data_IF_783875449874
#
_entry.id   IF_783875449874
#
_cell.length_a   1.000
_cell.length_b   1.000
_cell.length_c   1.000
_cell.angle_alpha   90.00
_cell.angle_beta   90.00
_cell.angle_gamma   90.00
#
_symmetry.space_group_name_H-M   'P 1'
#
loop_
_entity.id
_entity.type
_entity.pdbx_description
1 polymer ?
#
# COMPACT_ATOMS: atom_id res chain seq x y z
N UNK A 1 -11.46 -16.57 -1.54
CA UNK A 1 -10.21 -16.67 -2.41
C UNK A 1 -10.10 -15.57 -3.54
N UNK A 2 -9.22 -14.12 -3.28
CA UNK A 2 -9.82 -13.44 -4.09
C UNK A 2 -9.08 -14.11 -5.59
N UNK A 3 -9.74 -13.94 -6.81
CA UNK A 3 -9.45 -14.16 -8.16
C UNK A 3 -8.31 -13.20 -8.47
N UNK A 4 -7.10 -13.44 -8.41
CA UNK A 4 -5.96 -12.62 -8.99
C UNK A 4 -5.71 -12.84 -10.61
N UNK A 5 -6.36 -12.09 -11.09
CA UNK A 5 -5.73 -11.62 -12.78
C UNK A 5 -4.50 -11.02 -13.00
N UNK A 6 -4.17 -11.59 -13.31
CA UNK A 6 -2.47 -11.40 -14.08
C UNK A 6 -2.32 -10.55 -14.70
N UNK A 7 -1.76 -9.46 -14.27
CA UNK A 7 -1.21 -8.21 -15.61
C UNK A 7 -0.26 -8.38 -16.84
N UNK A 8 -0.20 -8.31 -18.09
CA UNK A 8 0.89 -8.75 -18.79
C UNK A 8 2.30 -8.24 -18.49
N UNK A 9 2.71 -7.57 -17.66
CA UNK A 9 3.80 -7.39 -16.95
C UNK A 9 4.50 -8.25 -16.10
N UNK A 10 3.72 -9.40 -15.58
CA UNK A 10 3.99 -10.52 -14.11
C UNK A 10 3.56 -9.39 -13.08
N UNK A 11 2.85 -8.83 -12.95
CA UNK A 11 2.43 -7.75 -11.82
C UNK A 11 1.06 -8.83 -11.73
N UNK A 12 0.36 -8.50 -10.49
CA UNK A 12 -1.10 -9.26 -10.34
C UNK A 12 -1.71 -8.04 -9.00
N UNK A 13 -3.12 -7.66 -9.41
CA UNK A 13 -3.59 -6.97 -8.58
C UNK A 13 -4.76 -7.60 -8.20
N UNK A 14 -4.97 -7.60 -6.90
CA UNK A 14 -6.09 -7.85 -6.32
C UNK A 14 -7.35 -7.60 -6.57
N UNK A 15 -8.54 -8.32 -6.91
CA UNK A 15 -9.91 -7.68 -7.12
C UNK A 15 -10.26 -7.62 -5.77
N UNK A 16 -10.04 -6.08 -4.83
CA UNK A 16 -10.37 -5.76 -3.76
C UNK A 16 -12.24 -4.85 -4.01
N UNK A 17 -13.35 -4.67 -2.78
CA UNK A 17 -13.65 -3.96 -2.65
C UNK A 17 -13.19 -2.12 -2.67
N UNK A 18 -14.19 -0.80 -2.88
CA UNK A 18 -13.54 0.07 -2.71
C UNK A 18 -12.90 0.36 -1.27
N UNK A 19 -14.04 -0.56 -0.65
CA UNK A 19 -13.99 -0.18 0.99
C UNK A 19 -14.05 -1.68 1.49
N UNK A 20 -13.12 -1.71 2.20
CA UNK A 20 -12.95 -3.30 2.98
C UNK A 20 -14.07 -3.06 4.28
N UNK A 21 -14.66 -3.70 4.57
CA UNK A 21 -15.27 -4.07 5.88
C UNK A 21 -14.32 -4.58 7.09
N UNK A 22 -14.65 -4.26 8.18
CA UNK A 22 -13.21 -4.33 8.82
C UNK A 22 -13.50 -5.97 9.17
N UNK A 23 -13.99 -6.85 9.18
CA UNK A 23 -14.36 -8.70 9.35
C UNK A 23 -13.49 -8.88 7.89
N UNK A 24 -13.30 -8.09 7.22
CA UNK A 24 -12.23 -8.43 5.91
C UNK A 24 -10.97 -8.06 5.65
N UNK A 25 -10.73 -7.08 6.64
CA UNK A 25 -9.18 -6.13 6.62
C UNK A 25 -8.08 -7.61 6.49
N UNK A 26 -8.23 -8.38 7.08
CA UNK A 26 -7.08 -9.21 7.72
C UNK A 26 -6.48 -10.42 6.35
N UNK A 27 -8.02 -11.05 5.83
CA UNK A 27 -8.39 -11.90 4.90
C UNK A 27 -7.92 -11.35 3.31
N UNK A 28 -8.19 -9.93 3.30
CA UNK A 28 -7.74 -8.94 1.89
C UNK A 28 -6.40 -8.69 1.91
N UNK A 29 -6.18 -7.95 2.80
CA UNK A 29 -4.77 -6.89 3.12
C UNK A 29 -3.37 -8.11 2.95
N UNK A 30 -3.76 -9.55 4.32
CA UNK A 30 -2.49 -10.46 4.17
C UNK A 30 -2.51 -11.01 3.10
N UNK A 31 -2.97 -10.98 1.76
CA UNK A 31 -2.81 -11.60 0.21
C UNK A 31 -1.83 -10.56 -0.60
N UNK A 32 -1.54 -9.73 0.25
CA UNK A 32 -0.69 -8.72 -0.64
C UNK A 32 1.02 -8.81 -0.31
N UNK A 33 1.90 -8.74 -1.21
CA UNK A 33 3.12 -8.84 -0.71
C UNK A 33 3.71 -7.49 -0.11
N UNK A 34 3.48 -6.67 -0.53
CA UNK A 34 3.33 -5.19 0.05
C UNK A 34 1.82 -4.13 0.06
N UNK A 35 1.91 -3.32 1.31
CA UNK A 35 1.16 -2.81 1.28
C UNK A 35 1.25 -1.02 1.16
N UNK A 36 0.92 -0.71 -0.25
CA UNK A 36 1.24 1.57 -0.25
C UNK A 36 0.17 2.16 0.68
N UNK A 37 0.10 2.66 1.64
CA UNK A 37 -1.20 4.00 2.41
C UNK A 37 -0.04 4.87 1.87
N UNK A 38 -1.31 6.14 1.37
CA UNK A 38 -1.40 7.00 1.00
C UNK A 38 -1.28 7.99 2.36
N UNK A 39 -0.60 7.77 2.95
CA UNK A 39 -0.63 8.83 4.44
C UNK A 39 -0.14 10.06 3.54
N UNK A 40 -0.33 11.52 4.53
CA UNK A 40 0.48 12.89 4.34
C UNK A 40 0.83 13.24 5.62
N UNK A 41 0.99 12.21 6.70
CA UNK A 41 1.59 12.49 7.84
C UNK A 41 2.27 11.63 8.86
N UNK A 42 2.99 11.72 10.06
CA UNK A 42 3.30 10.84 10.87
C UNK A 42 2.23 10.39 11.65
N UNK A 43 1.48 11.44 11.97
CA UNK A 43 0.48 11.03 12.38
C UNK A 43 -0.66 9.78 12.02
N UNK A 44 -1.01 10.24 10.84
CA UNK A 44 -1.70 9.06 9.84
C UNK A 44 -1.12 7.84 9.70
N UNK A 45 -0.12 7.47 9.87
CA UNK A 45 1.06 6.62 9.92
C UNK A 45 0.71 5.64 11.38
N UNK A 46 1.26 6.50 12.42
CA UNK A 46 1.31 5.87 13.99
C UNK A 46 -0.47 5.84 13.97
N UNK A 47 -1.47 6.33 14.12
CA UNK A 47 -3.14 5.98 13.78
C UNK A 47 -3.28 4.57 13.14
N UNK A 48 -2.48 4.27 11.70
CA UNK A 48 -2.98 3.34 10.81
C UNK A 48 -2.37 1.71 12.10
N UNK A 49 -0.97 2.03 12.63
CA UNK A 49 -0.32 1.22 13.22
C UNK A 49 -1.17 1.00 14.37
N UNK A 50 -1.98 2.25 14.85
CA UNK A 50 -2.67 1.62 16.49
C UNK A 50 -3.69 0.96 15.98
N UNK A 51 -4.38 0.72 15.34
CA UNK A 51 -5.32 -0.17 14.68
C UNK A 51 -5.36 -1.49 15.31
N UNK A 52 -5.76 -2.37 15.85
CA UNK A 52 -5.42 -4.07 16.03
C UNK A 52 -6.05 -4.29 15.08
N UNK A 53 -6.48 -4.16 13.85
CA UNK A 53 -6.60 -4.79 12.66
C UNK A 53 -5.78 -4.65 11.38
N UNK A 54 -4.80 -3.78 11.67
CA UNK A 54 -3.40 -3.45 11.00
C UNK A 54 -2.43 -4.20 12.00
N UNK A 55 -2.35 -3.63 12.88
CA UNK A 55 -1.06 -4.26 13.66
C UNK A 55 -0.89 -5.90 13.87
N UNK A 56 -2.32 -6.51 13.74
CA UNK A 56 -2.17 -8.38 13.85
C UNK A 56 -1.87 -8.30 12.06
N UNK A 57 -1.39 -7.75 11.53
CA UNK A 57 -1.74 -8.05 9.91
C UNK A 57 0.65 -8.56 9.68
N UNK A 58 0.16 -9.62 8.67
CA UNK A 58 1.40 -9.96 8.44
C UNK A 58 2.44 -9.25 7.89
N UNK A 59 1.67 -8.21 7.46
CA UNK A 59 2.48 -7.10 6.69
C UNK A 59 3.14 -6.38 7.49
N UNK A 60 2.75 -5.91 9.01
CA UNK A 60 3.56 -5.28 10.06
C UNK A 60 4.46 -6.30 10.93
N UNK A 61 4.30 -7.25 11.01
CA UNK A 61 5.28 -8.29 11.73
C UNK A 61 6.45 -8.19 10.64
N UNK A 62 6.12 -8.40 9.10
CA UNK A 62 7.25 -8.61 8.16
C UNK A 62 7.92 -6.97 7.81
N UNK A 63 7.14 -6.17 7.89
CA UNK A 63 7.34 -4.45 7.86
C UNK A 63 7.72 -4.58 6.27
N UNK A 64 6.37 -4.86 5.85
CA UNK A 64 5.69 -4.69 4.09
C UNK A 64 4.73 -3.47 4.40
N UNK A 65 5.23 -2.15 4.99
CA UNK A 65 4.42 -1.26 5.01
C UNK A 65 4.85 -0.38 4.22
N UNK A 66 4.90 0.52 3.22
CA UNK A 66 4.78 1.68 2.90
C UNK A 66 3.76 2.39 3.09
N UNK A 67 4.33 3.90 4.00
CA UNK A 67 3.92 4.56 4.36
C UNK A 67 4.64 5.83 3.38
N UNK A 68 3.67 7.00 2.55
CA UNK A 68 3.89 8.16 1.77
C UNK A 68 4.50 9.05 2.66
N UNK A 69 5.40 9.80 2.18
CA UNK A 69 4.94 11.31 3.00
C UNK A 69 4.21 11.68 1.86
N UNK A 70 4.00 13.11 2.30
CA UNK A 70 2.98 13.72 1.79
C UNK A 70 3.08 14.27 0.41
N UNK A 71 4.18 14.79 -0.46
CA UNK A 71 4.29 14.97 -1.65
C UNK A 71 4.14 13.47 -2.51
N UNK A 72 4.62 12.18 -2.37
CA UNK A 72 3.93 11.37 -2.68
C UNK A 72 3.13 10.80 -2.67
N UNK A 73 1.79 11.36 -1.74
CA UNK A 73 0.79 10.93 -1.59
C UNK A 73 0.12 11.89 -2.74
N UNK A 74 0.15 13.26 -2.27
CA UNK A 74 -0.15 14.03 -3.33
C UNK A 74 0.41 13.42 -4.68
N UNK A 75 1.33 13.28 -5.01
CA UNK A 75 1.90 12.86 -6.52
C UNK A 75 1.06 11.38 -6.93
N UNK A 76 0.45 10.87 -6.39
CA UNK A 76 -0.06 9.79 -6.35
C UNK A 76 -1.23 10.26 -6.73
N UNK A 77 -2.28 10.68 -6.17
CA UNK A 77 -3.38 11.76 -6.18
C UNK A 77 -3.45 12.46 -7.61
N UNK A 78 -2.60 12.87 -7.72
CA UNK A 78 -2.41 13.93 -9.04
C UNK A 78 -3.07 13.52 -10.26
N UNK A 79 -2.27 12.03 -10.18
CA UNK A 79 -2.29 11.22 -11.18
C UNK A 79 -1.60 12.10 -12.73
N UNK A 80 -0.74 12.64 -12.76
CA UNK A 80 -0.76 13.71 -14.27
C UNK A 80 0.82 13.23 -14.63
N UNK A 81 0.76 14.16 -15.67
CA UNK A 81 1.88 14.08 -16.49
C UNK A 81 3.18 14.63 -15.95
N UNK A 82 3.03 15.39 -14.98
CA UNK A 82 4.08 16.13 -14.23
C UNK A 82 4.33 15.73 -12.32
N UNK A 83 3.13 14.45 -12.39
CA UNK A 83 3.53 13.87 -10.68
C UNK A 83 3.84 12.92 -11.10
N UNK A 84 3.83 11.72 -12.06
CA UNK A 84 4.36 10.42 -12.30
C UNK A 84 5.69 10.73 -12.24
N UNK A 85 6.10 11.03 -12.61
CA UNK A 85 8.16 11.04 -12.32
C UNK A 85 8.55 11.47 -11.09
N UNK A 86 7.53 11.89 -9.67
CA UNK A 86 7.87 11.95 -8.70
C UNK A 86 8.12 10.76 -8.05
N UNK A 87 6.22 9.90 -8.50
CA UNK A 87 6.04 8.76 -8.05
C UNK A 87 7.28 7.51 -8.58
N UNK A 88 7.92 7.72 -9.91
CA UNK A 88 8.52 6.60 -10.34
C UNK A 88 10.60 6.77 -9.74
N UNK A 89 10.59 8.18 -9.35
CA UNK A 89 11.98 8.37 -8.49
C UNK A 89 11.62 8.22 -6.74
N UNK A 90 10.31 8.11 -6.58
CA UNK A 90 10.48 7.91 -5.07
C UNK A 90 10.10 6.60 -4.52
N UNK A 91 8.68 5.93 -5.07
CA UNK A 91 8.41 4.86 -4.77
C UNK A 91 9.08 3.56 -4.99
N UNK A 92 9.50 3.45 -6.16
CA UNK A 92 10.26 2.10 -6.04
C UNK A 92 11.57 1.76 -5.19
N UNK A 93 12.44 2.49 -4.67
CA UNK A 93 13.15 2.95 -3.39
C UNK A 93 12.23 2.14 -1.90
N UNK A 94 11.41 2.65 -1.96
CA UNK A 94 10.38 2.29 -0.69
C UNK A 94 9.95 0.92 -1.03
N UNK A 95 9.86 0.33 -1.90
CA UNK A 95 9.10 -0.89 -2.51
C UNK A 95 10.61 -1.78 -2.12
N UNK A 96 11.88 -1.64 -2.83
CA UNK A 96 12.79 -2.36 -2.61
C UNK A 96 13.20 -2.68 -1.09
N UNK A 97 13.37 -1.16 -0.28
CA UNK A 97 13.28 -1.69 1.18
C UNK A 97 12.23 -2.43 2.02
N UNK A 98 10.80 -2.55 1.46
CA UNK A 98 9.79 -3.31 1.99
C UNK A 98 9.96 -4.21 1.12
N UNK A 99 10.29 -5.07 0.20
CA UNK A 99 10.25 -6.53 -0.33
C UNK A 99 11.49 -6.98 -0.04
N UNK A 100 12.81 -6.17 -0.38
CA UNK A 100 14.10 -7.32 0.34
C UNK A 100 13.89 -7.22 1.96
#
# INVERSE_FOLDING_TARGET
>A
MAHRVPHPDGFAVPQTPALIPRADIASVLDAADVLIWTTESDQERDALLADPAIAELRATTRKRHVFTPKDLAGAIAFASPLSYPVVADQLPPLLDQALT
#
